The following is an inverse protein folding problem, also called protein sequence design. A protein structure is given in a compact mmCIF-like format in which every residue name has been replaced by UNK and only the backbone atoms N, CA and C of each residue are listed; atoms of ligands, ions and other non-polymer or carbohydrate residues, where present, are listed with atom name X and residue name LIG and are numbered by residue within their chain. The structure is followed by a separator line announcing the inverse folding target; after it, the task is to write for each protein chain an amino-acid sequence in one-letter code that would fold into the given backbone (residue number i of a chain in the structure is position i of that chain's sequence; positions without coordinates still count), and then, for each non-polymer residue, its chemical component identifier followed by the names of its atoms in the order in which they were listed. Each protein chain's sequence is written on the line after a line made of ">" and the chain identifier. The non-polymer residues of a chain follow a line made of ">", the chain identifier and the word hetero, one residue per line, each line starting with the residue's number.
data_IF_653268129487
#
_entry.id   IF_653268129487
#
_cell.length_a   1.000
_cell.length_b   1.000
_cell.length_c   1.000
_cell.angle_alpha   90.00
_cell.angle_beta   90.00
_cell.angle_gamma   90.00
#
_symmetry.space_group_name_H-M   'P 1'
#
loop_
_entity.id
_entity.type
_entity.pdbx_description
1 polymer ?
#
# COMPACT_ATOMS: atom_id res chain seq x y z
N UNK A 1 28.94 -50.06 -18.23
CA UNK A 1 28.16 -48.93 -18.77
C UNK A 1 29.70 -47.62 -18.51
N UNK A 2 30.37 -47.03 -19.52
CA UNK A 2 31.53 -46.30 -19.07
C UNK A 2 30.94 -45.46 -18.10
N UNK A 3 31.93 -43.95 -17.55
CA UNK A 3 31.48 -42.93 -16.99
C UNK A 3 30.77 -42.04 -17.29
N UNK A 4 31.14 -41.84 -18.99
CA UNK A 4 30.60 -40.86 -19.98
C UNK A 4 28.93 -40.71 -20.09
N UNK A 5 29.20 -42.13 -19.86
CA UNK A 5 27.27 -42.98 -20.44
C UNK A 5 26.55 -42.60 -19.51
N UNK A 6 27.08 -43.08 -18.19
CA UNK A 6 26.74 -42.63 -16.71
C UNK A 6 26.39 -41.27 -16.38
N UNK A 7 27.34 -40.61 -16.97
CA UNK A 7 26.93 -38.90 -16.59
C UNK A 7 25.88 -38.48 -17.54
N UNK A 8 26.19 -38.73 -18.73
CA UNK A 8 25.13 -38.54 -20.04
C UNK A 8 23.58 -38.90 -19.17
N UNK A 9 23.56 -40.05 -19.25
CA UNK A 9 22.52 -40.91 -18.91
C UNK A 9 21.27 -39.57 -17.08
N UNK A 10 22.18 -40.08 -16.59
CA UNK A 10 21.93 -38.68 -15.25
C UNK A 10 21.59 -37.31 -15.66
N UNK A 11 22.58 -36.65 -16.50
CA UNK A 11 21.88 -35.61 -16.86
C UNK A 11 20.26 -35.32 -18.00
N UNK A 12 20.52 -36.57 -18.67
CA UNK A 12 18.95 -36.69 -19.51
C UNK A 12 18.05 -37.27 -18.34
N UNK A 13 17.97 -37.89 -17.35
CA UNK A 13 16.88 -37.97 -16.42
C UNK A 13 16.58 -36.56 -15.65
N UNK A 14 17.68 -36.00 -15.19
CA UNK A 14 17.77 -34.65 -14.77
C UNK A 14 17.10 -33.46 -15.62
N UNK A 15 16.69 -33.71 -16.73
CA UNK A 15 16.32 -32.78 -17.69
C UNK A 15 15.04 -33.03 -17.64
N UNK A 16 14.88 -34.63 -17.86
CA UNK A 16 13.51 -34.47 -18.00
C UNK A 16 12.63 -34.41 -16.65
N UNK A 17 13.06 -34.77 -15.80
CA UNK A 17 12.22 -34.40 -14.43
C UNK A 17 12.37 -32.81 -14.12
N UNK A 18 13.55 -31.79 -14.60
CA UNK A 18 12.83 -30.79 -14.80
C UNK A 18 11.63 -30.07 -15.91
N UNK A 19 11.54 -30.82 -16.55
CA UNK A 19 10.78 -30.34 -17.90
C UNK A 19 9.48 -30.95 -17.49
N UNK A 20 9.34 -32.20 -16.80
CA UNK A 20 8.58 -32.82 -15.84
C UNK A 20 7.33 -31.62 -14.86
N UNK A 21 8.69 -31.16 -13.69
CA UNK A 21 8.44 -30.28 -12.93
C UNK A 21 7.80 -29.28 -13.44
N UNK A 22 8.31 -27.82 -14.35
CA UNK A 22 8.23 -27.10 -14.85
C UNK A 22 6.45 -27.46 -15.61
N UNK A 23 6.74 -28.58 -16.18
CA UNK A 23 4.89 -28.64 -17.04
C UNK A 23 3.54 -28.69 -15.69
N UNK A 24 4.05 -29.53 -14.91
CA UNK A 24 3.09 -29.64 -13.65
C UNK A 24 2.78 -28.16 -12.80
N UNK A 25 3.99 -27.46 -12.62
CA UNK A 25 3.52 -26.12 -12.25
C UNK A 25 3.13 -25.14 -12.93
N UNK A 26 3.14 -25.51 -14.50
CA UNK A 26 2.46 -24.62 -15.28
C UNK A 26 0.94 -24.87 -15.01
N UNK A 27 0.68 -26.51 -15.14
CA UNK A 27 -0.89 -26.90 -14.94
C UNK A 27 -1.22 -26.54 -13.63
N UNK A 28 -0.95 -26.21 -12.41
CA UNK A 28 -1.64 -26.01 -11.24
C UNK A 28 -1.51 -24.44 -11.38
N UNK A 29 -0.63 -23.63 -11.70
CA UNK A 29 -1.21 -22.62 -11.74
C UNK A 29 -2.18 -21.59 -12.46
N UNK A 30 -1.62 -22.47 -13.64
CA UNK A 30 -3.15 -22.27 -14.75
C UNK A 30 -4.01 -22.78 -14.13
N UNK A 31 -4.69 -23.25 -13.55
CA UNK A 31 -6.26 -23.85 -12.97
C UNK A 31 -6.51 -23.05 -11.66
N UNK A 32 -7.45 -21.94 -12.22
CA UNK A 32 -7.94 -20.87 -10.96
C UNK A 32 -8.01 -21.43 -9.41
N UNK A 33 -8.75 -22.45 -9.46
CA UNK A 33 -9.46 -23.20 -8.16
C UNK A 33 -8.06 -23.44 -7.84
N UNK A 34 -7.35 -24.14 -8.34
CA UNK A 34 -6.13 -24.65 -7.66
C UNK A 34 -4.80 -23.59 -7.25
N UNK A 35 -4.64 -22.50 -8.57
CA UNK A 35 -3.74 -21.38 -7.85
C UNK A 35 -4.56 -20.42 -6.87
N UNK A 36 -5.80 -20.11 -6.62
CA UNK A 36 -6.57 -19.36 -5.50
C UNK A 36 -6.56 -20.36 -4.12
N UNK A 37 -6.26 -21.41 -4.43
CA UNK A 37 -6.32 -22.40 -2.95
C UNK A 37 -4.93 -21.86 -2.52
N UNK A 38 -3.17 -21.53 -3.23
CA UNK A 38 -2.39 -21.75 -3.05
C UNK A 38 -1.77 -20.48 -2.89
N UNK A 39 -2.45 -19.59 -3.75
CA UNK A 39 -1.40 -17.72 -3.52
C UNK A 39 -1.87 -17.13 -2.43
N UNK A 40 -0.69 -16.43 -2.55
CA UNK A 40 -0.33 -15.44 -0.86
C UNK A 40 -0.30 -14.21 -0.99
N UNK A 41 0.11 -13.61 -0.35
CA UNK A 41 0.66 -12.13 -0.59
C UNK A 41 2.18 -11.94 -1.14
N UNK A 42 2.83 -12.49 -1.50
CA UNK A 42 4.22 -12.60 -1.87
C UNK A 42 4.08 -12.11 -3.61
N UNK A 43 5.38 -11.77 -4.02
CA UNK A 43 5.42 -11.46 -5.87
C UNK A 43 5.17 -12.30 -6.71
N UNK A 44 5.07 -13.55 -6.33
CA UNK A 44 4.66 -14.08 -7.73
C UNK A 44 3.38 -14.43 -7.43
N UNK A 45 2.70 -14.99 -6.38
CA UNK A 45 1.02 -14.80 -6.50
C UNK A 45 0.54 -13.37 -7.10
N UNK A 46 1.26 -12.64 -6.75
CA UNK A 46 0.23 -10.91 -7.17
C UNK A 46 0.65 -10.72 -8.42
N UNK A 47 1.67 -11.11 -9.14
CA UNK A 47 2.30 -11.10 -10.20
C UNK A 47 1.16 -11.96 -11.05
N UNK A 48 1.04 -13.16 -11.17
CA UNK A 48 0.38 -14.20 -11.67
C UNK A 48 -1.13 -13.53 -11.92
N UNK A 49 -2.03 -13.52 -10.56
CA UNK A 49 -3.11 -12.65 -10.70
C UNK A 49 -2.88 -11.48 -11.37
N UNK A 50 -1.96 -10.44 -11.45
CA UNK A 50 -2.11 -9.69 -12.32
C UNK A 50 -2.17 -10.05 -14.21
N UNK A 51 -1.13 -10.94 -14.01
CA UNK A 51 -0.87 -11.36 -15.73
C UNK A 51 -2.65 -12.12 -16.14
N UNK A 52 -3.45 -13.21 -15.21
CA UNK A 52 -4.72 -13.54 -15.52
C UNK A 52 -5.55 -12.51 -15.60
N UNK A 53 -5.72 -11.26 -14.88
CA UNK A 53 -6.62 -10.28 -15.20
C UNK A 53 -6.73 -9.63 -16.19
N UNK A 54 -5.41 -9.48 -16.86
CA UNK A 54 -5.26 -8.90 -18.04
C UNK A 54 -4.40 -9.55 -19.13
N UNK A 55 -5.48 -10.95 -19.40
CA UNK A 55 -5.53 -11.40 -20.61
C UNK A 55 -5.76 -10.88 -21.85
N UNK A 56 -7.01 -10.25 -22.09
CA UNK A 56 -7.82 -9.41 -22.97
C UNK A 56 -7.55 -8.04 -23.14
N UNK A 57 -7.61 -7.30 -21.57
CA UNK A 57 -7.16 -5.57 -21.82
C UNK A 57 -6.07 -5.13 -21.08
N UNK A 58 -5.16 -4.21 -21.22
CA UNK A 58 -4.18 -4.37 -19.74
C UNK A 58 -4.62 -2.69 -19.22
N UNK A 59 -5.38 -3.35 -17.80
CA UNK A 59 -4.51 -2.17 -16.71
C UNK A 59 -3.86 -2.30 -15.86
N UNK A 60 -3.76 -1.62 -14.95
CA UNK A 60 -2.46 -1.55 -13.97
C UNK A 60 -3.12 -2.26 -13.15
N UNK A 61 -4.50 -1.52 -12.10
CA UNK A 61 -4.87 -2.14 -11.09
C UNK A 61 -6.42 -1.59 -11.34
N UNK A 62 -7.01 -0.51 -10.98
CA UNK A 62 -8.23 -0.13 -12.05
C UNK A 62 -8.13 0.36 -13.12
N UNK A 63 -9.06 0.49 -13.48
CA UNK A 63 -9.45 1.11 -15.05
C UNK A 63 -8.72 2.56 -14.76
N UNK A 64 -9.03 3.35 -13.84
CA UNK A 64 -8.92 4.66 -13.51
C UNK A 64 -7.60 5.05 -13.33
N UNK A 65 -6.40 3.90 -13.33
CA UNK A 65 -4.96 4.09 -12.88
C UNK A 65 -4.12 3.93 -14.22
N UNK A 66 -3.16 4.35 -14.08
CA UNK A 66 -1.93 4.93 -14.94
C UNK A 66 -0.44 4.33 -14.79
N UNK A 67 0.12 3.67 -15.80
CA UNK A 67 1.45 3.28 -15.43
C UNK A 67 2.38 4.31 -14.60
N UNK A 68 3.31 4.16 -13.44
CA UNK A 68 3.99 5.26 -13.79
C UNK A 68 5.38 4.92 -13.10
N UNK A 69 6.56 5.08 -13.72
CA UNK A 69 7.93 4.64 -13.72
C UNK A 69 8.60 4.74 -12.37
N UNK A 70 8.16 5.72 -11.82
CA UNK A 70 8.83 5.93 -10.15
C UNK A 70 7.92 5.45 -9.14
N UNK A 71 6.42 5.32 -9.47
CA UNK A 71 6.18 4.52 -8.77
C UNK A 71 5.26 3.44 -8.97
N UNK A 72 5.26 2.73 -10.15
CA UNK A 72 4.24 1.66 -10.65
C UNK A 72 3.31 2.00 -11.72
N UNK A 73 2.27 2.78 -10.78
CA UNK A 73 0.97 2.92 -11.23
C UNK A 73 0.82 4.51 -9.74
N UNK A 74 -0.16 5.67 -10.80
CA UNK A 74 -0.90 6.33 -10.11
C UNK A 74 -2.59 7.01 -10.62
N UNK A 75 -3.03 7.08 -9.92
CA UNK A 75 -4.53 7.37 -10.67
C UNK A 75 -4.05 8.29 -11.79
N UNK A 76 -5.00 8.47 -12.76
CA UNK A 76 -5.02 9.26 -14.50
C UNK A 76 -5.75 10.61 -13.98
N UNK A 77 -4.98 11.66 -14.69
CA UNK A 77 -5.62 12.85 -14.17
C UNK A 77 -6.71 13.33 -14.96
N UNK A 78 -7.25 13.92 -14.99
CA UNK A 78 -8.59 15.10 -15.59
C UNK A 78 -9.74 14.18 -15.39
N UNK A 79 -10.01 13.35 -14.25
CA UNK A 79 -11.48 12.48 -14.28
C UNK A 79 -12.48 13.10 -13.49
N UNK A 80 -13.46 13.19 -14.62
CA UNK A 80 -14.73 14.31 -14.36
C UNK A 80 -15.85 13.04 -14.06
N UNK A 81 -15.92 12.65 -12.93
CA UNK A 81 -17.07 12.32 -12.43
C UNK A 81 -17.55 10.55 -12.84
N UNK A 82 -16.29 10.23 -12.83
CA UNK A 82 -16.48 8.85 -13.00
C UNK A 82 -16.95 7.98 -12.22
N UNK A 83 -17.82 7.25 -12.50
CA UNK A 83 -18.46 6.15 -11.87
C UNK A 83 -17.76 5.41 -11.67
N UNK A 84 -17.39 5.01 -10.37
CA UNK A 84 -16.44 3.90 -9.68
C UNK A 84 -17.61 3.46 -8.53
N UNK A 85 -17.10 2.10 -8.03
CA UNK A 85 -17.21 0.80 -6.77
C UNK A 85 -18.70 1.64 -6.44
N UNK A 86 -19.22 0.23 -7.52
CA UNK A 86 -21.10 0.43 -7.18
C UNK A 86 -21.68 2.39 -7.34
N UNK A 87 -21.06 2.37 -8.55
CA UNK A 87 -22.01 4.35 -8.92
C UNK A 87 -21.47 5.19 -7.86
N UNK A 88 -20.63 5.21 -7.20
CA UNK A 88 -19.79 5.99 -6.39
C UNK A 88 -19.02 7.52 -7.58
N UNK A 89 -19.14 8.01 -7.12
CA UNK A 89 -18.06 9.57 -8.01
C UNK A 89 -16.69 9.70 -7.22
N UNK A 90 -15.79 9.56 -8.76
CA UNK A 90 -14.53 9.96 -8.50
C UNK A 90 -14.20 10.88 -9.23
N UNK A 91 -13.32 11.88 -8.86
CA UNK A 91 -12.59 13.21 -9.67
C UNK A 91 -11.31 12.79 -9.34
N UNK A 92 -10.24 13.44 -10.43
CA UNK A 92 -8.97 13.63 -10.01
C UNK A 92 -8.91 15.09 -10.84
N UNK A 93 -7.90 15.80 -10.39
CA UNK A 93 -7.21 17.30 -10.92
C UNK A 93 -6.23 16.91 -11.99
N UNK A 94 -5.68 17.30 -12.59
CA UNK A 94 -4.60 17.69 -13.47
C UNK A 94 -2.72 16.80 -13.67
N UNK A 95 -3.15 16.63 -12.48
CA UNK A 95 -1.91 15.98 -11.43
C UNK A 95 -2.67 14.22 -10.81
N UNK A 96 -3.28 14.14 -10.98
CA UNK A 96 -3.88 12.38 -10.39
C UNK A 96 -3.96 12.59 -9.13
N UNK A 97 -4.70 13.87 -8.17
CA UNK A 97 -5.07 14.10 -7.31
C UNK A 97 -6.44 13.58 -6.99
N UNK A 98 -6.75 13.00 -5.86
CA UNK A 98 -8.41 12.63 -5.81
C UNK A 98 -9.08 13.95 -5.12
N UNK A 99 -9.41 14.55 -6.36
CA UNK A 99 -10.10 16.07 -6.07
C UNK A 99 -10.75 16.47 -7.17
N UNK A 100 -11.73 17.38 -7.24
CA UNK A 100 -12.49 18.04 -8.19
C UNK A 100 -11.77 19.61 -8.83
N UNK A 101 -11.09 19.85 -7.54
CA UNK A 101 -10.70 20.92 -7.56
C UNK A 101 -8.73 20.61 -8.04
N UNK A 102 -8.01 22.22 -8.43
CA UNK A 102 -6.75 22.80 -8.70
C UNK A 102 -6.38 23.20 -7.46
N UNK A 103 -5.26 22.50 -7.14
CA UNK A 103 -4.37 22.97 -6.12
C UNK A 103 -3.38 24.01 -6.68
N UNK A 104 -2.63 25.25 -6.33
CA UNK A 104 -1.98 25.81 -6.19
C UNK A 104 -0.45 25.46 -5.88
N UNK A 105 1.04 25.01 -6.15
CA UNK A 105 1.94 24.88 -5.60
C UNK A 105 2.04 26.08 -5.09
N UNK A 106 1.68 27.59 -5.26
CA UNK A 106 1.96 28.64 -4.00
C UNK A 106 1.24 28.22 -3.15
N UNK A 107 2.01 28.80 -2.02
CA UNK A 107 1.55 28.38 -0.46
C UNK A 107 0.30 29.97 -0.16
N UNK A 108 -0.31 29.71 -0.38
CA UNK A 108 -1.81 30.36 0.22
C UNK A 108 -1.32 30.85 1.86
N UNK A 109 -0.80 32.20 2.30
CA UNK A 109 -0.66 32.77 3.79
C UNK A 109 -2.10 32.18 4.63
N UNK A 110 -3.14 32.69 4.29
CA UNK A 110 -3.95 33.28 5.01
C UNK A 110 -4.78 31.12 4.95
N UNK A 111 -4.26 30.08 4.54
CA UNK A 111 -4.75 28.96 4.83
C UNK A 111 -3.68 28.12 5.13
N UNK A 112 -4.38 26.76 5.90
CA UNK A 112 -3.54 25.93 6.41
C UNK A 112 -3.45 24.94 5.20
N UNK A 113 -2.31 24.01 4.70
CA UNK A 113 -2.52 23.43 3.78
C UNK A 113 -1.81 21.87 4.53
N UNK A 114 -2.79 20.93 4.47
CA UNK A 114 -2.79 19.45 4.49
C UNK A 114 -2.73 18.68 3.52
N UNK A 115 -1.38 18.07 3.54
CA UNK A 115 -1.29 16.71 2.61
C UNK A 115 -2.06 15.57 3.72
N UNK A 116 -2.51 14.98 2.69
CA UNK A 116 -2.73 13.30 3.45
C UNK A 116 -2.18 12.04 2.39
N UNK A 117 -1.27 11.60 2.97
CA UNK A 117 -0.85 10.46 2.12
C UNK A 117 -0.87 9.19 2.51
N UNK A 118 -1.14 8.05 1.93
CA UNK A 118 -1.58 6.77 2.67
C UNK A 118 -2.02 5.80 1.23
N UNK A 119 -2.45 4.56 1.93
CA UNK A 119 -3.12 3.67 0.73
C UNK A 119 -4.54 3.95 0.59
N UNK A 120 -5.02 2.95 0.22
CA UNK A 120 -6.68 2.42 -0.28
C UNK A 120 -7.93 3.31 0.70
N UNK A 121 -7.26 2.88 1.94
CA UNK A 121 -8.24 3.52 2.74
C UNK A 121 -7.66 5.07 2.88
N UNK A 122 -6.65 6.03 2.68
CA UNK A 122 -6.57 7.21 2.04
C UNK A 122 -6.94 7.78 0.78
N UNK A 123 -6.75 6.69 0.23
CA UNK A 123 -7.51 7.64 -1.56
C UNK A 123 -8.93 7.59 -1.04
N UNK A 124 -9.69 6.48 -0.08
CA UNK A 124 -11.08 6.32 -0.17
C UNK A 124 -11.42 4.98 -1.27
N UNK A 125 -11.00 4.02 -1.20
CA UNK A 125 -11.77 2.96 -2.16
C UNK A 125 -13.15 3.06 -1.41
N UNK A 126 -13.97 2.10 -2.59
CA UNK A 126 -15.27 2.05 -1.86
C UNK A 126 -15.96 3.17 -1.18
N UNK A 127 -16.16 4.72 -1.54
CA UNK A 127 -16.69 6.02 -1.07
C UNK A 127 -16.66 6.76 -2.31
N UNK A 128 -17.40 8.00 -2.38
CA UNK A 128 -17.41 8.97 -3.48
C UNK A 128 -16.75 9.96 -2.83
N UNK A 129 -16.11 10.95 -3.47
CA UNK A 129 -14.89 12.28 -2.73
C UNK A 129 -15.68 13.44 -1.74
N UNK A 130 -16.89 13.05 -2.06
CA UNK A 130 -17.54 13.58 -0.68
C UNK A 130 -17.78 12.70 0.33
N UNK A 131 -17.60 11.76 0.36
CA UNK A 131 -17.21 10.56 1.72
C UNK A 131 -16.26 10.14 2.23
N UNK A 132 -14.99 10.57 1.46
CA UNK A 132 -13.82 10.38 1.89
C UNK A 132 -13.29 10.92 3.76
N UNK A 133 -12.37 10.87 4.43
CA UNK A 133 -12.01 11.30 5.45
C UNK A 133 -11.56 12.85 5.29
N UNK A 134 -10.48 12.61 4.04
CA UNK A 134 -9.93 14.18 3.51
C UNK A 134 -11.01 15.28 3.57
N UNK A 135 -11.93 14.72 2.83
CA UNK A 135 -13.51 15.76 2.58
C UNK A 135 -14.30 16.38 3.99
N UNK A 136 -14.21 14.95 4.90
CA UNK A 136 -14.67 15.62 5.93
C UNK A 136 -13.89 16.42 6.71
N UNK A 137 -12.57 15.93 6.84
CA UNK A 137 -11.63 16.87 7.50
C UNK A 137 -11.48 18.34 6.96
N UNK A 138 -11.74 18.29 5.35
CA UNK A 138 -11.44 20.39 4.82
C UNK A 138 -12.98 20.85 5.44
N UNK A 139 -14.47 19.98 5.84
CA UNK A 139 -15.14 20.52 6.08
C UNK A 139 -15.39 20.52 7.52
N UNK A 140 -14.66 20.73 8.37
CA UNK A 140 -14.08 20.15 10.16
C UNK A 140 -13.38 21.66 10.19
N UNK A 141 -12.10 21.88 9.10
CA UNK A 141 -11.23 22.72 9.17
C UNK A 141 -11.42 24.17 8.36
N UNK A 142 -12.39 25.30 8.23
CA UNK A 142 -13.13 26.12 7.52
C UNK A 142 -11.48 26.95 7.20
N UNK A 143 -11.08 27.27 5.99
CA UNK A 143 -10.14 27.83 5.04
C UNK A 143 -8.84 27.05 4.89
N UNK A 144 -8.96 25.63 5.25
CA UNK A 144 -7.82 24.52 4.54
C UNK A 144 -8.05 24.13 3.56
N UNK A 145 -6.80 23.84 2.62
CA UNK A 145 -6.58 22.92 2.08
C UNK A 145 -6.39 21.71 2.54
N UNK A 146 -7.32 20.88 2.13
CA UNK A 146 -6.54 18.99 2.12
C UNK A 146 -6.36 18.03 1.07
N UNK A 147 -5.65 18.01 0.72
CA UNK A 147 -4.91 17.81 -0.53
C UNK A 147 -4.95 15.91 -0.27
N UNK A 148 -6.11 15.57 -0.66
CA UNK A 148 -5.68 13.60 -0.80
C UNK A 148 -4.72 13.06 -1.96
N UNK A 149 -3.83 12.67 -1.41
CA UNK A 149 -2.43 12.20 -2.19
C UNK A 149 -2.73 10.47 -2.19
N UNK A 150 -2.94 9.77 -1.61
CA UNK A 150 -3.09 8.37 -1.19
C UNK A 150 -3.71 7.72 -2.83
N UNK A 151 -3.40 6.32 -2.67
CA UNK A 151 -3.17 6.00 -3.59
C UNK A 151 -3.65 4.62 -3.54
N UNK A 152 -4.79 3.74 -3.73
CA UNK A 152 -4.54 1.95 -3.66
C UNK A 152 -3.66 1.23 -3.49
N UNK A 153 -3.18 0.13 -3.04
CA UNK A 153 -2.36 -0.48 -2.86
C UNK A 153 -1.10 -0.14 -2.75
N UNK A 154 -0.82 0.99 -2.25
CA UNK A 154 0.36 1.39 -1.77
C UNK A 154 1.06 1.00 -0.64
N UNK A 155 2.56 0.70 -0.50
CA UNK A 155 2.98 0.89 0.62
C UNK A 155 3.44 2.55 1.07
N UNK A 156 4.20 2.19 2.16
CA UNK A 156 4.91 2.84 2.79
C UNK A 156 6.18 3.71 1.76
N UNK A 157 6.85 2.65 1.21
CA UNK A 157 7.62 3.06 0.37
C UNK A 157 7.40 4.14 -0.64
N UNK A 158 5.68 3.54 -1.45
CA UNK A 158 5.37 4.42 -2.84
C UNK A 158 5.01 5.56 -2.41
N UNK A 159 3.98 5.82 -0.90
CA UNK A 159 4.21 7.00 -0.41
C UNK A 159 5.35 7.88 -0.03
N UNK A 160 6.41 7.75 0.26
CA UNK A 160 7.50 8.56 0.41
C UNK A 160 7.88 9.01 -0.97
N UNK A 161 7.65 7.86 -2.49
CA UNK A 161 8.77 8.37 -3.47
C UNK A 161 7.37 9.37 -3.99
N UNK A 162 6.19 9.48 -3.65
CA UNK A 162 4.94 10.58 -4.02
C UNK A 162 5.16 11.70 -3.29
N UNK A 163 5.77 11.78 -2.34
CA UNK A 163 5.79 12.81 -1.29
C UNK A 163 7.09 13.41 -1.78
N UNK A 164 8.22 13.01 -2.29
CA UNK A 164 9.47 13.66 -2.52
C UNK A 164 9.35 13.92 -4.17
N UNK A 165 8.36 13.64 -4.99
CA UNK A 165 8.27 13.71 -6.58
C UNK A 165 7.19 14.61 -6.66
N UNK A 166 5.81 15.03 -5.81
CA UNK A 166 4.91 15.55 -6.03
C UNK A 166 4.64 16.36 -4.65
N UNK A 167 4.47 15.65 -3.40
CA UNK A 167 4.26 16.70 -1.90
C UNK A 167 4.84 17.85 -1.85
N UNK A 168 6.03 17.53 -1.62
CA UNK A 168 7.22 18.76 -1.67
C UNK A 168 6.75 19.81 -2.24
N UNK A 169 6.28 20.01 -3.07
CA UNK A 169 5.78 21.11 -4.31
C UNK A 169 4.47 22.06 -3.40
N UNK A 170 4.00 21.27 -2.80
CA UNK A 170 2.75 21.77 -2.23
C UNK A 170 2.76 22.60 -1.27
N UNK A 171 4.33 22.62 -0.56
CA UNK A 171 4.84 23.57 0.49
C UNK A 171 4.08 23.36 2.32
N UNK A 172 3.22 22.38 2.40
CA UNK A 172 2.36 22.12 3.51
C UNK A 172 2.64 22.68 4.67
N UNK A 173 1.65 22.64 5.27
CA UNK A 173 2.45 22.99 7.08
C UNK A 173 1.82 21.87 7.51
N UNK A 174 1.05 20.65 7.47
CA UNK A 174 1.04 19.39 8.37
C UNK A 174 0.92 18.41 7.07
N UNK A 175 1.67 17.32 7.47
CA UNK A 175 1.32 16.15 6.74
C UNK A 175 0.78 14.92 7.20
N UNK A 176 -0.08 14.05 6.98
CA UNK A 176 -0.55 12.83 7.41
C UNK A 176 -0.59 11.98 6.97
N UNK A 177 -0.25 11.03 7.50
CA UNK A 177 -0.05 9.94 7.14
C UNK A 177 -1.08 8.57 7.48
N UNK A 178 -1.68 8.09 6.33
CA UNK A 178 -3.07 7.10 7.42
C UNK A 178 -1.89 5.65 7.23
N UNK A 179 -2.05 5.17 8.34
CA UNK A 179 -1.10 3.99 8.65
C UNK A 179 -1.49 2.74 8.58
N UNK A 180 -2.03 2.16 8.00
CA UNK A 180 -2.28 0.73 8.03
C UNK A 180 -1.56 -0.30 8.44
N UNK A 181 -1.90 -1.56 9.35
CA UNK A 181 -0.22 -2.04 9.31
C UNK A 181 -0.23 -3.18 8.44
N UNK A 182 -1.16 -3.79 7.43
CA UNK A 182 -0.15 -4.48 6.39
C UNK A 182 0.36 -3.96 5.49
N UNK A 183 0.36 -2.12 5.41
CA UNK A 183 0.99 -1.70 4.85
C UNK A 183 2.97 -2.12 5.09
N UNK A 184 3.19 -2.52 5.93
CA UNK A 184 4.55 -2.84 6.15
C UNK A 184 4.78 -4.23 5.64
N UNK A 185 3.98 -4.82 5.01
CA UNK A 185 4.41 -5.98 4.47
C UNK A 185 4.82 -5.68 2.58
N UNK A 186 3.92 -4.40 2.66
CA UNK A 186 3.77 -3.77 0.65
C UNK A 186 5.49 -3.81 0.49
N UNK A 187 6.24 -2.75 1.40
CA UNK A 187 7.42 -2.12 1.54
C UNK A 187 8.42 -3.19 1.02
N UNK A 188 8.58 -4.28 1.12
CA UNK A 188 9.30 -5.53 0.79
C UNK A 188 9.13 -6.12 -0.50
N UNK A 189 7.69 -5.72 -0.94
CA UNK A 189 7.48 -6.76 -2.00
C UNK A 189 7.89 -5.41 -3.49
N UNK A 190 8.14 -6.20 -4.49
CA UNK A 190 8.59 -5.39 -5.77
C UNK A 190 7.30 -5.77 -7.11
N UNK A 191 5.93 -6.15 -6.45
CA UNK A 191 4.74 -6.79 -7.41
C UNK A 191 3.69 -6.75 -6.15
N UNK A 192 2.92 -6.10 -6.42
CA UNK A 192 1.57 -6.23 -5.17
C UNK A 192 0.20 -6.30 -6.15
N UNK A 193 -0.44 -4.53 -6.45
CA UNK A 193 -1.72 -5.00 -7.50
C UNK A 193 -0.64 -4.74 -8.96
N UNK A 194 0.36 -4.04 -9.34
CA UNK A 194 1.39 -4.15 -10.54
C UNK A 194 2.81 -4.10 -10.05
N UNK A 195 3.70 -4.14 -10.62
CA UNK A 195 5.16 -3.77 -10.65
C UNK A 195 4.84 -2.52 -9.44
N UNK A 196 6.26 -1.96 -8.92
CA UNK A 196 6.27 -1.56 -8.21
C UNK A 196 7.65 -1.04 -7.57
N UNK A 197 8.29 -0.19 -6.75
CA UNK A 197 9.57 0.15 -6.16
C UNK A 197 9.64 -0.87 -5.16
N UNK A 198 10.92 -0.74 -4.88
CA UNK A 198 11.71 -1.49 -3.82
C UNK A 198 12.33 -1.25 -3.16
N UNK A 199 12.14 -0.61 -1.66
CA UNK A 199 13.56 -0.35 -1.05
C UNK A 199 14.47 -1.08 0.10
N UNK A 200 15.97 -1.12 -0.40
CA UNK A 200 16.35 -2.19 0.51
C UNK A 200 17.44 -1.19 1.79
N UNK A 201 17.60 -1.68 2.45
CA UNK A 201 18.58 -1.21 3.03
C UNK A 201 19.90 -1.89 3.00
N UNK A 202 20.64 -0.32 2.46
CA UNK A 202 22.42 -0.82 2.14
C UNK A 202 22.99 0.26 2.88
N UNK A 203 23.92 -0.44 3.51
CA UNK A 203 25.17 0.54 5.00
C UNK A 203 24.60 1.17 5.93
N UNK A 204 23.45 0.60 6.29
CA UNK A 204 22.54 1.35 7.25
C UNK A 204 21.42 2.25 7.02
N UNK A 205 21.76 2.70 5.49
CA UNK A 205 20.37 4.03 4.89
C UNK A 205 19.79 3.01 3.67
N UNK A 206 18.26 3.75 3.38
CA UNK A 206 17.38 3.18 2.41
C UNK A 206 17.70 3.20 0.92
N UNK A 207 17.94 2.43 0.18
CA UNK A 207 18.03 2.58 -1.23
C UNK A 207 16.99 2.42 -2.26
N UNK A 208 16.41 2.82 -3.33
CA UNK A 208 15.43 2.39 -3.98
C UNK A 208 15.94 1.78 -5.30
N UNK A 209 15.07 0.52 -5.53
CA UNK A 209 15.38 -0.61 -6.43
C UNK A 209 14.32 -0.71 -7.14
N UNK A 210 14.68 -1.34 -8.32
CA UNK A 210 13.29 -1.58 -8.78
C UNK A 210 13.01 -0.53 -9.84
N UNK A 211 13.91 0.34 -10.04
CA UNK A 211 13.18 1.47 -10.94
C UNK A 211 14.16 1.92 -12.17
N UNK A 212 14.17 2.19 -13.21
CA UNK A 212 12.23 2.23 -13.75
C UNK A 212 11.66 1.25 -13.64
N UNK A 213 10.26 1.38 -12.75
CA UNK A 213 9.77 0.21 -12.89
C UNK A 213 9.01 -0.81 -13.90
N UNK A 214 9.30 -1.81 -14.09
CA UNK A 214 8.81 -2.17 -15.64
C UNK A 214 7.56 -1.73 -16.52
N UNK A 215 7.47 -1.69 -17.36
CA UNK A 215 6.11 -1.24 -18.05
C UNK A 215 5.32 -2.87 -18.04
N UNK A 216 4.31 -2.86 -18.33
CA UNK A 216 3.14 -3.83 -18.37
C UNK A 216 3.85 -4.83 -19.49
N UNK A 217 4.31 -3.72 -20.63
CA UNK A 217 4.60 -4.23 -21.83
C UNK A 217 5.95 -5.07 -21.52
N UNK A 218 7.00 -4.90 -20.57
CA UNK A 218 8.09 -5.44 -20.46
C UNK A 218 8.12 -6.57 -19.62
N UNK A 219 6.93 -6.47 -19.06
CA UNK A 219 6.54 -7.72 -17.78
C UNK A 219 6.16 -8.43 -18.87
N UNK A 220 5.28 -8.51 -19.56
CA UNK A 220 4.27 -9.66 -20.44
C UNK A 220 5.41 -9.93 -21.68
N UNK A 221 6.12 -9.43 -22.08
CA UNK A 221 7.38 -10.01 -23.16
C UNK A 221 8.12 -11.42 -22.32
N UNK A 222 8.46 -11.25 -21.27
CA UNK A 222 9.25 -12.43 -20.90
C UNK A 222 8.71 -13.29 -20.21
N UNK A 223 7.19 -12.95 -19.88
CA UNK A 223 6.49 -14.06 -18.70
C UNK A 223 6.41 -15.61 -19.62
N UNK A 224 6.18 -15.62 -20.41
CA UNK A 224 6.05 -16.94 -20.62
C UNK A 224 7.32 -17.67 -20.52
N UNK A 225 8.45 -17.39 -20.84
CA UNK A 225 10.01 -17.72 -20.71
C UNK A 225 10.00 -18.14 -19.28
N UNK A 226 9.72 -17.30 -18.07
CA UNK A 226 9.82 -17.19 -16.96
C UNK A 226 9.35 -18.79 -16.24
N UNK A 227 10.07 -19.75 -15.55
CA UNK A 227 10.03 -20.91 -14.83
C UNK A 227 9.10 -20.87 -13.78
N UNK A 228 7.58 -21.68 -14.26
CA UNK A 228 6.88 -21.56 -13.57
C UNK A 228 7.10 -22.59 -12.05
N UNK A 229 8.05 -23.26 -12.04
CA UNK A 229 8.20 -24.23 -10.93
C UNK A 229 9.09 -23.11 -9.86
N UNK A 230 9.46 -22.18 -10.64
CA UNK A 230 10.26 -21.01 -9.78
C UNK A 230 9.30 -20.25 -9.00
N UNK A 231 7.87 -19.90 -9.07
CA UNK A 231 6.85 -19.10 -9.04
C UNK A 231 6.16 -20.27 -8.12
N UNK A 232 5.89 -21.39 -8.85
CA UNK A 232 5.21 -22.65 -7.41
C UNK A 232 6.37 -22.88 -6.11
N UNK A 233 7.24 -22.81 -6.16
CA UNK A 233 8.06 -22.93 -5.27
C UNK A 233 8.17 -21.65 -4.42
N UNK A 234 8.45 -20.31 -5.04
CA UNK A 234 7.61 -18.93 -3.88
C UNK A 234 6.84 -19.42 -3.15
N UNK A 235 5.54 -19.22 -3.97
CA UNK A 235 4.36 -19.61 -3.49
C UNK A 235 4.27 -20.39 -2.32
N UNK A 236 4.79 -21.59 -2.33
CA UNK A 236 4.40 -22.68 -1.66
C UNK A 236 5.47 -22.67 -0.36
N UNK A 237 6.66 -21.93 -0.44
CA UNK A 237 7.58 -21.62 0.44
C UNK A 237 6.98 -21.05 1.53
N UNK A 238 6.82 -19.76 0.71
CA UNK A 238 6.12 -18.32 1.36
C UNK A 238 4.85 -18.91 1.94
N UNK A 239 3.68 -19.92 1.70
CA UNK A 239 1.97 -20.03 2.31
C UNK A 239 2.96 -20.76 3.80
N UNK A 240 4.14 -21.79 3.36
CA UNK A 240 4.26 -22.62 4.21
C UNK A 240 5.20 -21.93 5.20
N UNK A 241 5.87 -20.41 5.53
CA UNK A 241 6.49 -20.42 6.24
C UNK A 241 5.49 -19.08 6.89
N UNK A 242 4.36 -18.37 5.80
CA UNK A 242 3.25 -17.92 6.55
C UNK A 242 2.90 -18.52 7.87
N UNK A 243 2.41 -19.91 7.35
CA UNK A 243 1.24 -21.24 8.24
C UNK A 243 2.41 -21.66 9.69
N UNK A 244 3.45 -21.81 9.53
CA UNK A 244 4.56 -22.67 10.33
C UNK A 244 5.38 -21.81 10.93
N UNK A 245 5.97 -20.31 10.68
CA UNK A 245 7.32 -19.94 11.10
C UNK A 245 6.69 -18.70 11.81
N UNK A 246 5.84 -18.18 11.60
CA UNK A 246 5.71 -16.93 12.13
C UNK A 246 6.06 -16.76 13.82
N UNK A 247 6.02 -17.80 14.20
CA UNK A 247 5.92 -18.46 15.64
C UNK A 247 7.50 -18.70 16.08
N UNK A 248 8.38 -18.93 14.99
CA UNK A 248 9.60 -19.66 15.41
C UNK A 248 11.15 -18.86 15.27
N UNK A 249 10.77 -18.35 14.02
CA UNK A 249 12.05 -17.27 13.96
C UNK A 249 11.50 -15.80 13.35
N UNK A 250 11.06 -14.82 14.29
CA UNK A 250 10.89 -13.21 13.54
C UNK A 250 11.56 -12.82 13.00
N UNK A 251 12.51 -13.68 12.19
CA UNK A 251 13.47 -12.56 11.42
C UNK A 251 13.07 -11.36 10.02
N UNK A 252 11.89 -12.38 9.54
CA UNK A 252 11.32 -11.77 8.12
C UNK A 252 10.29 -10.18 8.95
N UNK A 253 9.85 -10.59 9.75
CA UNK A 253 9.29 -9.70 10.60
C UNK A 253 9.60 -8.33 10.90
N UNK A 254 11.00 -9.33 11.65
CA UNK A 254 12.28 -7.98 12.03
C UNK A 254 12.48 -6.73 10.78
N UNK A 255 13.08 -8.05 9.31
CA UNK A 255 13.91 -6.92 8.81
C UNK A 255 12.53 -5.87 7.87
N UNK A 256 11.02 -6.43 8.09
CA UNK A 256 10.25 -5.73 7.79
C UNK A 256 9.66 -4.85 8.37
N UNK A 257 9.70 -4.19 9.45
CA UNK A 257 9.39 -3.70 10.27
C UNK A 257 10.93 -2.83 10.61
N UNK A 258 12.41 -2.98 10.44
CA UNK A 258 13.26 -2.28 10.40
C UNK A 258 13.26 -1.23 8.82
N UNK A 259 13.01 -1.96 8.07
CA UNK A 259 12.76 -1.63 6.94
C UNK A 259 11.70 -0.24 6.65
N UNK A 260 10.64 -0.58 8.14
CA UNK A 260 9.58 0.41 7.80
C UNK A 260 9.78 1.74 8.49
N UNK A 261 10.53 1.15 9.60
CA UNK A 261 10.98 2.53 10.38
C UNK A 261 11.75 3.18 9.60
N UNK A 262 12.48 2.62 9.23
CA UNK A 262 13.30 3.74 7.83
C UNK A 262 12.59 4.47 6.85
N UNK A 263 11.62 3.91 6.33
CA UNK A 263 11.15 4.39 4.88
C UNK A 263 10.68 5.52 6.48
N UNK A 264 9.86 5.63 7.41
CA UNK A 264 8.84 6.34 7.81
C UNK A 264 9.82 7.35 8.98
N UNK A 265 11.37 7.17 9.12
CA UNK A 265 12.13 8.04 9.57
C UNK A 265 12.37 9.37 8.06
N UNK A 266 12.56 8.38 7.13
CA UNK A 266 13.23 9.32 5.60
C UNK A 266 11.61 10.33 5.72
N UNK A 267 10.57 9.54 5.67
CA UNK A 267 9.39 10.19 5.60
C UNK A 267 9.38 11.61 6.90
N UNK A 268 9.41 11.79 7.98
CA UNK A 268 9.75 12.54 8.78
C UNK A 268 10.56 13.41 8.42
N UNK A 269 11.71 13.37 8.05
CA UNK A 269 12.69 13.98 7.63
C UNK A 269 12.38 14.53 6.75
N UNK A 270 12.06 14.41 5.97
CA UNK A 270 11.51 15.20 4.64
C UNK A 270 10.41 16.40 5.09
N UNK A 271 9.02 15.44 5.94
CA UNK A 271 8.73 16.48 6.26
C UNK A 271 8.85 17.83 7.30
N UNK A 272 9.87 17.46 8.27
CA UNK A 272 10.44 18.42 9.00
C UNK A 272 11.19 19.29 7.72
N UNK A 273 12.33 18.83 7.41
CA UNK A 273 12.70 19.64 6.10
C UNK A 273 11.92 20.78 5.20
N UNK A 274 10.91 20.70 5.46
CA UNK A 274 9.79 21.43 4.70
C UNK A 274 9.43 22.43 5.38
N UNK A 275 9.69 22.24 6.87
CA UNK A 275 8.80 23.53 8.02
C UNK A 275 7.46 22.83 8.26
N UNK A 276 6.86 21.47 8.19
CA UNK A 276 5.63 20.90 8.29
C UNK A 276 5.79 20.03 9.02
N UNK A 277 4.39 19.67 10.04
CA UNK A 277 4.40 19.02 11.00
C UNK A 277 3.92 17.49 10.61
N UNK A 278 4.67 16.30 11.04
CA UNK A 278 4.47 15.02 10.49
C UNK A 278 3.21 14.62 11.84
N UNK A 279 2.15 14.25 11.12
CA UNK A 279 0.76 13.55 12.28
C UNK A 279 0.85 12.09 11.43
N UNK A 280 0.67 11.23 12.19
CA UNK A 280 0.60 9.84 11.31
C UNK A 280 -0.63 9.20 12.33
N UNK A 281 -1.72 8.93 11.70
CA UNK A 281 -2.78 7.93 12.54
C UNK A 281 -2.58 6.99 12.06
N UNK A 282 -2.87 5.78 13.00
CA UNK A 282 -3.51 4.55 12.81
C UNK A 282 -4.91 4.31 12.18
N UNK A 283 -5.15 3.27 11.46
CA UNK A 283 -6.10 2.98 10.51
C UNK A 283 -6.42 1.97 10.76
N UNK A 284 -7.94 1.19 11.90
CA UNK A 284 -7.72 0.25 12.39
C UNK A 284 -8.59 -0.27 10.85
N UNK A 285 -8.50 -1.56 10.15
CA UNK A 285 -9.09 -1.84 9.43
C UNK A 285 -9.72 -3.82 9.91
N UNK A 286 -10.52 -4.27 9.19
CA UNK A 286 -11.49 -5.47 9.76
C UNK A 286 -11.29 -5.47 10.83
N UNK A 287 -11.12 -6.91 11.22
CA UNK A 287 -11.59 -7.35 12.27
C UNK A 287 -10.71 -6.20 14.08
N UNK A 288 -9.39 -5.22 13.60
CA UNK A 288 -8.65 -4.28 14.30
C UNK A 288 -9.68 -3.84 14.85
N UNK A 289 -11.21 -2.85 14.26
CA UNK A 289 -12.19 -2.16 14.56
C UNK A 289 -13.31 -2.96 15.90
N UNK A 290 -13.22 -4.14 15.59
CA UNK A 290 -13.91 -4.66 16.85
C UNK A 290 -13.57 -5.47 17.67
N UNK A 291 -11.71 -5.04 17.57
CA UNK A 291 -11.23 -6.27 18.50
C UNK A 291 -11.58 -5.72 19.99
N UNK A 292 -12.00 -6.71 21.34
CA UNK A 292 -11.45 -6.82 22.42
C UNK A 292 -10.35 -6.67 23.28
N UNK A 293 -9.14 -6.69 22.08
CA UNK A 293 -8.09 -6.28 22.67
C UNK A 293 -7.59 -4.40 22.46
N UNK A 294 -7.19 -4.25 23.79
CA UNK A 294 -6.53 -2.72 23.91
C UNK A 294 -5.93 -2.13 23.18
N UNK A 295 -4.93 -3.04 22.75
CA UNK A 295 -4.04 -2.75 22.14
C UNK A 295 -3.71 -3.77 20.58
N UNK A 296 -4.02 -3.68 19.49
CA UNK A 296 -3.90 -4.68 18.38
C UNK A 296 -2.56 -4.74 18.22
N UNK A 297 -1.92 -5.61 17.59
CA UNK A 297 -0.31 -5.80 17.15
C UNK A 297 0.42 -4.71 16.58
N UNK A 298 -0.75 -4.25 15.43
CA UNK A 298 -0.20 -3.01 14.71
C UNK A 298 -0.20 -2.06 15.51
N UNK A 299 -1.27 -1.60 16.58
CA UNK A 299 -1.05 -0.72 17.22
C UNK A 299 0.06 -0.72 18.07
N UNK A 300 0.82 -1.56 18.41
CA UNK A 300 1.67 -2.09 19.34
C UNK A 300 3.25 -1.62 18.69
N UNK A 301 3.40 -1.76 17.27
CA UNK A 301 4.33 -1.21 16.16
C UNK A 301 3.84 0.33 16.45
N UNK A 302 2.58 0.97 16.06
CA UNK A 302 3.19 1.96 15.62
C UNK A 302 3.28 2.92 16.70
N UNK A 303 2.75 3.11 18.11
CA UNK A 303 3.16 3.05 19.27
C UNK A 303 4.72 3.09 19.44
N UNK A 304 5.21 1.93 19.12
CA UNK A 304 6.81 1.87 19.46
C UNK A 304 7.68 2.25 18.37
N UNK A 305 7.31 2.24 17.23
CA UNK A 305 7.71 3.66 16.80
C UNK A 305 7.38 5.25 17.23
N UNK A 306 6.21 5.48 17.35
CA UNK A 306 5.66 6.63 17.61
C UNK A 306 6.29 7.34 18.65
N UNK A 307 6.66 6.86 19.95
CA UNK A 307 7.06 6.51 21.10
C UNK A 307 9.05 7.24 21.17
N UNK A 308 9.40 6.38 20.02
CA UNK A 308 10.77 6.72 19.74
C UNK A 308 11.26 8.20 19.10
N UNK A 309 10.36 8.71 18.38
CA UNK A 309 10.29 9.56 17.75
C UNK A 309 9.05 10.65 17.93
N UNK A 310 10.19 12.22 18.42
CA UNK A 310 9.48 13.29 18.88
C UNK A 310 9.40 14.53 17.88
N UNK A 311 9.79 13.81 16.75
CA UNK A 311 9.51 14.90 15.75
C UNK A 311 7.87 14.62 15.10
N UNK A 312 7.39 13.31 15.81
CA UNK A 312 5.99 13.06 15.06
C UNK A 312 4.98 12.72 15.76
N UNK A 313 4.02 13.75 15.53
CA UNK A 313 2.74 13.45 16.28
C UNK A 313 1.70 12.00 15.69
N UNK A 314 1.35 11.31 16.94
CA UNK A 314 0.60 10.04 16.71
C UNK A 314 -0.46 9.64 17.39
N UNK A 315 -1.88 9.51 16.59
CA UNK A 315 -2.62 9.17 17.05
C UNK A 315 -3.78 7.53 16.29
N UNK A 316 -4.50 6.82 17.72
CA UNK A 316 -5.22 5.81 17.23
C UNK A 316 -6.70 6.46 16.67
N UNK A 317 -6.85 6.17 15.56
CA UNK A 317 -8.35 5.96 15.41
C UNK A 317 -9.14 4.98 15.86
N UNK A 318 -8.89 4.27 16.36
CA UNK A 318 -9.57 2.68 16.60
C UNK A 318 -10.75 3.75 17.88
N UNK A 319 -10.43 4.25 18.97
CA UNK A 319 -11.35 4.44 20.05
C UNK A 319 -12.20 4.81 19.74
N UNK A 320 -11.93 5.92 18.42
CA UNK A 320 -13.54 6.71 17.77
C UNK A 320 -14.32 5.49 17.00
N UNK A 321 -13.74 4.59 16.10
CA UNK A 321 -14.85 3.40 15.93
C UNK A 321 -15.21 2.52 17.08
N UNK A 322 -14.39 2.27 17.88
CA UNK A 322 -15.27 1.93 19.01
C UNK A 322 -16.37 2.83 20.05
N UNK A 323 -16.03 4.25 20.17
CA UNK A 323 -16.86 4.88 20.30
C UNK A 323 -18.30 4.95 19.86
N UNK A 324 -18.05 4.80 18.52
CA UNK A 324 -19.23 5.10 16.85
C UNK A 324 -20.52 3.47 16.97
N UNK A 325 -19.61 2.44 17.76
CA UNK A 325 -19.90 1.27 17.31
C UNK A 325 -20.74 0.72 18.43
N UNK A 326 -20.66 1.79 20.00
CA UNK A 326 -21.38 1.70 20.71
C UNK A 326 -22.66 2.99 21.12
N UNK A 327 -22.40 3.43 20.06
CA UNK A 327 -23.77 4.35 19.57
C UNK A 327 -24.58 3.73 18.74
N UNK A 328 -24.54 2.60 18.35
CA UNK A 328 -24.95 1.89 17.06
C UNK A 328 -24.73 2.24 15.51
N UNK A 329 -23.16 2.85 15.59
CA UNK A 329 -22.87 2.25 14.36
C UNK A 329 -21.88 1.33 13.92
N UNK A 330 -22.79 0.52 12.78
CA UNK A 330 -22.15 -0.99 12.49
C UNK A 330 -21.35 -0.34 11.03
N UNK A 331 -19.77 -0.82 11.56
CA UNK A 331 -18.69 -0.68 10.36
C UNK A 331 -18.55 -2.29 9.66
N UNK A 332 -18.32 -2.12 8.42
CA UNK A 332 -17.67 -2.88 7.63
C UNK A 332 -16.35 -3.65 7.85
N UNK A 333 -16.17 -4.78 8.11
CA UNK A 333 -15.19 -5.45 8.38
C UNK A 333 -14.59 -6.24 7.33
N UNK A 334 -14.50 -6.10 6.27
CA UNK A 334 -14.73 -6.78 4.67
C UNK A 334 -14.37 -5.50 3.70
N UNK A 335 -13.04 -6.13 3.45
CA UNK A 335 -12.85 -4.69 2.13
C UNK A 335 -12.68 -3.70 2.78
N UNK A 336 -13.49 -2.14 2.12
CA UNK A 336 -12.78 -0.82 3.10
C UNK A 336 -14.01 -0.49 3.73
N UNK A 337 -14.05 0.43 4.28
CA UNK A 337 -14.68 1.21 5.45
C UNK A 337 -15.98 2.21 4.69
N UNK A 338 -17.43 2.17 5.09
CA UNK A 338 -18.46 2.51 4.51
C UNK A 338 -17.91 4.16 4.43
N UNK A 339 -18.47 4.97 4.43
CA UNK A 339 -18.33 7.26 4.49
C UNK A 339 -18.24 7.38 6.53
N UNK A 340 -19.39 6.10 7.02
CA UNK A 340 -18.99 5.91 8.55
C UNK A 340 -17.79 5.93 9.10
N UNK A 341 -17.42 5.17 8.50
CA UNK A 341 -15.60 5.03 8.73
C UNK A 341 -14.37 6.18 8.65
N UNK A 342 -14.92 6.55 7.39
CA UNK A 342 -14.01 7.91 6.99
C UNK A 342 -14.50 8.73 7.91
N UNK A 343 -15.81 9.52 8.30
CA UNK A 343 -15.60 9.95 9.15
C UNK A 343 -15.68 10.19 10.52
N UNK A 344 -15.76 8.75 10.96
CA UNK A 344 -14.79 8.51 12.64
C UNK A 344 -13.19 8.68 12.57
N UNK A 345 -12.30 8.64 11.49
CA UNK A 345 -11.22 8.77 10.91
C UNK A 345 -11.12 10.54 11.16
N UNK A 346 -12.12 11.44 10.61
CA UNK A 346 -11.67 12.77 10.25
C UNK A 346 -11.95 13.04 11.46
N UNK A 347 -13.20 12.59 12.26
CA UNK A 347 -13.40 13.08 13.69
C UNK A 347 -12.17 13.29 14.77
N UNK A 348 -11.64 11.77 14.79
CA UNK A 348 -9.90 11.39 15.19
C UNK A 348 -8.99 12.56 15.24
N UNK A 349 -9.18 12.74 13.68
CA UNK A 349 -8.15 13.57 13.37
C UNK A 349 -8.41 15.26 14.26
N UNK A 350 -9.31 15.76 13.64
CA UNK A 350 -9.76 16.55 14.12
C UNK A 350 -9.43 17.02 15.43
N UNK A 351 -10.36 16.49 16.13
CA UNK A 351 -10.15 16.64 17.69
C UNK A 351 -8.68 16.25 18.09
N UNK A 352 -7.75 15.51 17.44
CA UNK A 352 -6.52 15.95 17.69
C UNK A 352 -5.96 17.17 17.67
N UNK A 353 -6.25 17.15 16.37
CA UNK A 353 -5.51 18.96 15.72
C UNK A 353 -5.85 20.07 16.80
N UNK A 354 -7.05 20.32 17.11
CA UNK A 354 -7.30 21.25 18.21
C UNK A 354 -6.93 20.61 19.57
N UNK A 355 -6.85 19.51 20.24
CA UNK A 355 -6.40 19.26 21.72
C UNK A 355 -4.83 19.36 21.93
N UNK A 356 -4.10 19.27 20.59
CA UNK A 356 -2.92 19.33 20.73
C UNK A 356 -2.53 21.00 20.37
N UNK A 357 -3.20 21.79 20.47
CA UNK A 357 -2.97 23.36 19.63
C UNK A 357 -2.12 23.39 18.29
N UNK A 358 -2.22 22.25 17.15
CA UNK A 358 -1.63 22.12 15.74
C UNK A 358 -2.42 23.47 14.69
N UNK A 359 -3.51 23.16 15.38
CA UNK A 359 -4.61 24.60 14.62
C UNK A 359 -4.82 25.06 15.71
#
# INVERSE_FOLDING_TARGET
>A
MSIKRKIAFILAALFILLVFLEGVSRLVLSIDPAFNKIAGTDNSSWRLRWIKRHQDEIEIYYKFDIYDPSKGWMSKSNLKNESVFDGKILNTNSRGIRSNVEYSYDRDPDRIRILVVGDSFTFGDEVGDAETYSYYLQTMIPGSEVINMGVHGYGHDQMLIRLKEEGIKYKPDIVILGFVYEDIYRNILSFRDFAKPRFEIVNGKIAVTNTPVPSPDEILRWEWARPAVYDLYTIIYNRLLHNRFMSRYGLFEKKTKELTKCILDEMVGLIDSMGAMPVFVYLPVGNEIVSSDDITRGEAFFYEYCGGNDKVRCLSSKPYFIKKENQGVEFKLTGHWRSSGHKAVAEAIYEYLINHEIL
#
